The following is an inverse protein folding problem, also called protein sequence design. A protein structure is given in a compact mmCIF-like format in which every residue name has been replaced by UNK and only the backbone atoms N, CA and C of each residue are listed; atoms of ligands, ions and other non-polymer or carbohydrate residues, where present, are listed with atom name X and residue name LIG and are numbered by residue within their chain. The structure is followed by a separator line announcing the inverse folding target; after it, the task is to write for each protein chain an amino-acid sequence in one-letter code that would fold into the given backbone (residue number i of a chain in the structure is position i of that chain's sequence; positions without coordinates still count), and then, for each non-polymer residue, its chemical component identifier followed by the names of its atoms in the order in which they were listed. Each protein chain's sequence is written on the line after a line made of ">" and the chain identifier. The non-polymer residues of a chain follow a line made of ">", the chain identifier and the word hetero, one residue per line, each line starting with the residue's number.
data_IF_311842362062
#
_entry.id   IF_311842362062
#
_cell.length_a   1.000
_cell.length_b   1.000
_cell.length_c   1.000
_cell.angle_alpha   90.00
_cell.angle_beta   90.00
_cell.angle_gamma   90.00
#
_symmetry.space_group_name_H-M   'P 1'
#
loop_
_entity.id
_entity.type
_entity.pdbx_description
1 polymer ?
#
# COMPACT_ATOMS: atom_id res chain seq x y z
N UNK A 1 -39.78 -34.66 -37.11
CA UNK A 1 -40.53 -34.46 -35.73
C UNK A 1 -38.87 -34.61 -35.03
N UNK A 2 -38.22 -33.61 -33.95
CA UNK A 2 -38.00 -32.26 -33.68
C UNK A 2 -36.71 -31.47 -34.28
N UNK A 3 -36.87 -30.30 -34.60
CA UNK A 3 -35.94 -29.38 -34.56
C UNK A 3 -35.39 -28.97 -33.63
N UNK A 4 -34.45 -28.68 -33.36
CA UNK A 4 -33.72 -28.07 -31.70
C UNK A 4 -33.17 -27.16 -32.37
N UNK A 5 -34.12 -26.11 -32.05
CA UNK A 5 -33.98 -24.81 -32.43
C UNK A 5 -32.36 -23.58 -32.37
N UNK A 6 -32.17 -22.93 -32.99
CA UNK A 6 -31.21 -21.98 -33.15
C UNK A 6 -31.46 -21.53 -31.58
N UNK A 7 -30.37 -21.16 -31.44
CA UNK A 7 -29.80 -19.84 -30.06
C UNK A 7 -29.64 -18.83 -30.60
N UNK A 8 -30.78 -17.68 -30.16
CA UNK A 8 -30.15 -16.49 -30.58
C UNK A 8 -29.48 -15.40 -30.13
N UNK A 9 -29.15 -14.69 -30.58
CA UNK A 9 -28.40 -13.52 -31.04
C UNK A 9 -27.86 -12.50 -29.64
N UNK A 10 -26.42 -12.64 -29.49
CA UNK A 10 -26.14 -11.03 -28.19
C UNK A 10 -25.37 -10.63 -29.10
N UNK A 11 -26.17 -9.36 -30.22
CA UNK A 11 -25.75 -8.08 -30.66
C UNK A 11 -24.99 -6.91 -29.34
N UNK A 12 -23.75 -7.24 -29.31
CA UNK A 12 -23.42 -6.11 -28.25
C UNK A 12 -22.67 -5.07 -29.07
N UNK A 13 -23.75 -3.93 -29.19
CA UNK A 13 -23.07 -2.58 -29.14
C UNK A 13 -22.83 -2.36 -27.79
N UNK A 14 -21.35 -2.31 -27.79
CA UNK A 14 -20.16 -1.59 -26.90
C UNK A 14 -19.59 -0.76 -27.83
N UNK A 15 -19.19 0.43 -27.51
CA UNK A 15 -18.80 1.26 -28.39
C UNK A 15 -17.44 0.86 -29.41
N UNK A 16 -17.82 0.71 -30.59
CA UNK A 16 -17.07 -0.19 -31.92
C UNK A 16 -15.93 -1.02 -31.43
N UNK A 17 -16.97 -2.21 -32.06
CA UNK A 17 -16.12 -3.25 -31.58
C UNK A 17 -16.07 -4.12 -30.69
N UNK A 18 -16.29 -5.04 -30.21
CA UNK A 18 -15.89 -6.21 -29.21
C UNK A 18 -14.18 -6.33 -29.04
N UNK A 19 -13.55 -6.26 -30.09
CA UNK A 19 -11.89 -6.18 -30.10
C UNK A 19 -11.28 -5.25 -29.76
N UNK A 20 -11.91 -4.00 -30.37
CA UNK A 20 -11.38 -2.88 -29.47
C UNK A 20 -11.61 -2.46 -28.45
N UNK A 21 -12.37 -3.20 -27.09
CA UNK A 21 -12.51 -3.33 -26.34
C UNK A 21 -11.97 -4.22 -25.70
N UNK A 22 -11.00 -5.27 -26.09
CA UNK A 22 -10.22 -5.94 -25.88
C UNK A 22 -8.47 -5.34 -26.19
N UNK A 23 -8.60 -4.66 -27.09
CA UNK A 23 -7.17 -3.76 -27.32
C UNK A 23 -6.97 -3.06 -26.56
N UNK A 24 -8.08 -2.49 -26.41
CA UNK A 24 -7.60 -1.34 -25.10
C UNK A 24 -7.62 -1.88 -23.74
N UNK A 25 -7.95 -3.25 -23.26
CA UNK A 25 -7.63 -3.88 -22.23
C UNK A 25 -6.11 -4.36 -22.14
N UNK A 26 -5.47 -4.88 -23.19
CA UNK A 26 -4.80 -5.06 -23.93
C UNK A 26 -2.92 -4.36 -23.75
N UNK A 27 -3.91 -3.10 -24.07
CA UNK A 27 -2.59 -1.92 -23.98
C UNK A 27 -2.69 -1.32 -22.69
N UNK A 28 -4.24 -1.34 -21.87
CA UNK A 28 -3.60 -1.11 -20.22
C UNK A 28 -3.11 -1.62 -19.68
N UNK A 29 -2.85 -3.22 -20.27
CA UNK A 29 -1.49 -4.41 -19.60
C UNK A 29 -3.13 -4.83 -18.42
N UNK A 30 -4.23 -4.69 -18.25
CA UNK A 30 -4.87 -4.96 -17.27
C UNK A 30 -5.43 -6.65 -17.50
N UNK A 31 -5.47 -7.55 -16.00
CA UNK A 31 -6.63 -8.70 -15.82
C UNK A 31 -5.12 -9.65 -16.82
N UNK A 32 -5.70 -11.25 -16.70
CA UNK A 32 -4.86 -11.53 -17.99
C UNK A 32 -4.60 -11.52 -18.90
N UNK A 33 -3.67 -10.95 -19.15
CA UNK A 33 -2.98 -10.63 -20.94
C UNK A 33 -3.27 -12.17 -21.60
N UNK A 34 -2.96 -13.33 -21.06
CA UNK A 34 -2.80 -14.66 -22.21
C UNK A 34 -4.03 -14.71 -22.59
N UNK A 35 -5.26 -14.86 -21.65
CA UNK A 35 -6.59 -14.93 -21.72
C UNK A 35 -7.37 -13.90 -22.39
N UNK A 36 -6.92 -12.52 -22.77
CA UNK A 36 -7.61 -11.16 -23.39
C UNK A 36 -7.06 -11.51 -24.84
N UNK A 37 -5.44 -12.01 -24.99
CA UNK A 37 -5.02 -12.59 -26.53
C UNK A 37 -5.41 -13.85 -26.76
N UNK A 38 -5.81 -14.75 -26.33
CA UNK A 38 -6.83 -16.19 -26.67
C UNK A 38 -8.47 -15.75 -26.71
N UNK A 39 -8.83 -14.57 -26.25
CA UNK A 39 -10.24 -14.56 -26.71
C UNK A 39 -10.32 -13.45 -27.93
N UNK A 40 -9.07 -12.58 -28.00
CA UNK A 40 -8.51 -11.93 -29.14
C UNK A 40 -8.78 -12.51 -30.23
N UNK A 41 -8.02 -13.50 -30.37
CA UNK A 41 -7.67 -14.99 -31.00
C UNK A 41 -8.64 -15.79 -31.85
N UNK A 42 -9.58 -15.91 -30.75
CA UNK A 42 -10.58 -16.52 -31.03
C UNK A 42 -11.86 -15.51 -31.75
N UNK A 43 -12.12 -14.55 -31.71
CA UNK A 43 -12.64 -13.48 -32.42
C UNK A 43 -12.36 -13.25 -33.53
N UNK A 44 -11.10 -12.98 -34.00
CA UNK A 44 -10.39 -12.99 -35.11
C UNK A 44 -10.54 -14.42 -36.02
N UNK A 45 -10.23 -15.33 -35.17
CA UNK A 45 -10.89 -16.19 -36.04
C UNK A 45 -12.03 -16.94 -36.11
N UNK A 46 -13.38 -16.14 -35.99
CA UNK A 46 -14.33 -16.13 -36.10
C UNK A 46 -15.01 -17.82 -35.31
N UNK A 47 -14.44 -17.81 -34.03
CA UNK A 47 -14.90 -18.82 -33.18
C UNK A 47 -15.78 -18.35 -32.75
N UNK A 48 -16.70 -19.23 -31.78
CA UNK A 48 -17.72 -18.74 -30.70
C UNK A 48 -16.63 -18.76 -29.49
N UNK A 49 -16.96 -17.42 -28.42
CA UNK A 49 -16.69 -17.10 -26.95
C UNK A 49 -17.28 -18.29 -26.36
N UNK A 50 -16.80 -18.65 -25.53
CA UNK A 50 -17.00 -19.09 -24.25
C UNK A 50 -17.54 -17.96 -23.25
N UNK A 51 -19.00 -18.33 -22.45
CA UNK A 51 -19.81 -17.41 -22.04
C UNK A 51 -18.98 -16.64 -20.35
N UNK A 52 -17.80 -17.66 -19.64
CA UNK A 52 -16.77 -17.21 -19.33
C UNK A 52 -15.63 -16.56 -19.44
N UNK A 53 -15.88 -16.46 -20.84
CA UNK A 53 -14.48 -15.14 -21.30
C UNK A 53 -15.44 -14.08 -22.31
N UNK A 54 -16.82 -13.86 -22.09
CA UNK A 54 -17.13 -12.97 -22.44
C UNK A 54 -17.41 -12.46 -21.13
N UNK A 55 -17.84 -13.01 -20.13
CA UNK A 55 -18.37 -11.96 -19.08
C UNK A 55 -17.23 -11.72 -17.89
N UNK A 56 -15.79 -12.33 -18.58
CA UNK A 56 -14.23 -11.78 -17.75
C UNK A 56 -13.97 -10.54 -18.59
N UNK A 57 -14.35 -10.58 -19.85
CA UNK A 57 -14.13 -8.68 -20.51
C UNK A 57 -14.84 -7.88 -20.57
N UNK A 58 -16.48 -8.46 -20.02
CA UNK A 58 -16.87 -7.48 -19.59
C UNK A 58 -17.03 -6.70 -18.01
N UNK A 59 -16.69 -7.53 -17.65
CA UNK A 59 -16.41 -6.91 -16.04
C UNK A 59 -15.24 -6.34 -16.56
N UNK A 60 -14.42 -6.64 -16.65
CA UNK A 60 -12.71 -5.79 -16.89
C UNK A 60 -13.10 -4.70 -17.91
N UNK A 61 -14.13 -4.58 -18.48
CA UNK A 61 -14.70 -3.19 -19.68
C UNK A 61 -15.35 -2.57 -18.47
N UNK A 62 -16.17 -2.41 -17.84
CA UNK A 62 -17.02 -1.86 -16.78
C UNK A 62 -16.10 -1.34 -15.93
N UNK A 63 -14.99 -2.42 -15.19
CA UNK A 63 -13.88 -1.44 -14.14
C UNK A 63 -13.26 -0.40 -14.61
N UNK A 64 -12.33 -1.02 -16.25
CA UNK A 64 -11.54 0.08 -16.60
C UNK A 64 -11.86 1.30 -17.82
N UNK A 65 -13.00 0.42 -18.23
CA UNK A 65 -13.46 1.47 -19.55
C UNK A 65 -14.35 2.18 -18.98
N UNK A 66 -15.13 1.82 -18.46
CA UNK A 66 -17.14 2.54 -17.40
C UNK A 66 -16.22 3.34 -16.98
N UNK A 67 -15.19 3.59 -16.03
CA UNK A 67 -15.13 4.78 -15.83
C UNK A 67 -14.18 6.17 -16.49
N UNK A 68 -14.24 5.39 -17.60
CA UNK A 68 -13.65 6.70 -18.41
C UNK A 68 -14.27 7.24 -19.25
N UNK A 69 -15.73 7.01 -19.21
CA UNK A 69 -16.55 7.67 -20.03
C UNK A 69 -17.34 8.95 -19.25
N UNK A 70 -17.00 9.67 -18.62
CA UNK A 70 -16.43 10.81 -18.03
C UNK A 70 -15.17 12.02 -18.30
N UNK A 71 -14.59 11.45 -19.51
CA UNK A 71 -13.56 12.39 -20.77
C UNK A 71 -13.45 11.49 -21.92
N UNK A 72 -14.95 12.00 -22.43
CA UNK A 72 -15.25 12.30 -23.85
C UNK A 72 -14.23 12.50 -24.35
N UNK A 73 -13.58 11.22 -25.36
CA UNK A 73 -13.02 12.49 -26.62
C UNK A 73 -14.01 13.01 -27.46
N UNK A 74 -14.02 14.67 -26.94
CA UNK A 74 -13.95 15.43 -27.81
C UNK A 74 -13.68 15.18 -28.95
N UNK A 75 -14.19 14.99 -30.01
CA UNK A 75 -14.13 15.86 -31.30
C UNK A 75 -12.99 17.07 -30.86
N UNK A 76 -12.00 17.25 -32.04
CA UNK A 76 -10.74 18.62 -31.84
C UNK A 76 -11.88 19.51 -31.99
N UNK A 77 -11.87 20.38 -30.72
CA UNK A 77 -12.74 21.99 -30.53
C UNK A 77 -12.35 22.26 -31.78
N UNK A 78 -12.86 22.87 -33.29
CA UNK A 78 -12.16 23.33 -34.03
C UNK A 78 -12.29 24.59 -33.70
N UNK A 79 -10.92 25.64 -33.93
CA UNK A 79 -11.37 26.99 -33.65
C UNK A 79 -10.94 27.36 -35.15
N UNK A 80 -11.19 28.90 -35.35
CA UNK A 80 -10.60 29.38 -36.74
C UNK A 80 -9.54 30.38 -36.59
N UNK A 81 -8.64 30.07 -37.36
CA UNK A 81 -7.38 31.00 -37.33
C UNK A 81 -7.64 31.97 -37.28
N UNK A 82 -6.95 33.06 -36.65
CA UNK A 82 -6.80 33.88 -36.39
C UNK A 82 -6.31 35.14 -37.66
N UNK A 83 -5.85 34.49 -38.62
CA UNK A 83 -5.14 35.22 -39.70
C UNK A 83 -5.85 34.85 -41.10
N UNK A 84 -6.50 33.88 -41.38
CA UNK A 84 -6.89 33.37 -42.61
C UNK A 84 -8.16 32.67 -42.30
N UNK A 85 -8.49 32.82 -40.58
CA UNK A 85 -10.16 31.74 -40.36
C UNK A 85 -10.72 30.73 -40.38
N UNK A 86 -9.62 29.69 -41.32
CA UNK A 86 -9.70 28.56 -41.37
C UNK A 86 -9.48 27.64 -40.13
N UNK A 87 -10.61 26.52 -40.11
CA UNK A 87 -10.72 25.74 -39.04
C UNK A 87 -9.60 24.73 -38.42
N UNK A 88 -8.91 25.23 -37.69
CA UNK A 88 -7.74 24.24 -37.20
C UNK A 88 -8.26 23.85 -35.65
N UNK A 89 -7.66 22.80 -35.32
CA UNK A 89 -7.40 21.91 -34.03
C UNK A 89 -7.40 23.09 -33.05
N UNK A 90 -7.77 23.35 -31.88
CA UNK A 90 -7.48 24.13 -30.54
C UNK A 90 -5.57 23.94 -30.32
N UNK A 91 -5.20 22.69 -30.28
CA UNK A 91 -4.01 22.19 -29.41
C UNK A 91 -2.97 22.61 -31.59
N UNK A 92 -3.36 23.12 -31.99
CA UNK A 92 -2.35 23.80 -32.88
C UNK A 92 -1.70 24.85 -32.94
N UNK A 93 -0.57 24.55 -33.05
CA UNK A 93 0.65 25.44 -32.76
C UNK A 93 0.61 26.43 -34.01
N UNK A 94 0.66 26.03 -35.27
CA UNK A 94 0.65 26.43 -35.93
C UNK A 94 -0.89 26.30 -36.90
N UNK A 95 -1.40 27.42 -38.03
CA UNK A 95 -1.97 26.60 -39.30
C UNK A 95 -1.59 26.11 -40.20
N UNK A 96 -2.00 25.16 -40.56
CA UNK A 96 -1.76 24.22 -41.32
C UNK A 96 -2.06 25.01 -42.94
N UNK A 97 -3.00 25.96 -43.15
CA UNK A 97 -3.08 26.75 -44.41
C UNK A 97 -1.97 27.95 -44.75
N UNK A 98 -1.84 29.10 -43.64
CA UNK A 98 -1.24 29.71 -43.88
C UNK A 98 0.14 29.93 -42.82
N UNK A 99 0.33 29.45 -42.12
CA UNK A 99 1.54 29.12 -41.35
C UNK A 99 1.76 29.78 -40.14
N UNK A 100 0.56 30.52 -39.73
CA UNK A 100 0.67 31.83 -38.58
C UNK A 100 0.09 30.73 -37.85
N UNK A 101 1.14 31.31 -36.14
CA UNK A 101 1.42 30.72 -35.01
C UNK A 101 0.34 30.96 -34.31
N UNK A 102 0.00 29.79 -33.55
CA UNK A 102 -1.68 30.18 -32.57
C UNK A 102 -1.07 30.57 -31.30
N UNK A 103 -0.71 31.94 -30.94
CA UNK A 103 0.05 31.66 -29.31
C UNK A 103 -1.66 31.66 -28.09
N UNK A 104 -2.12 30.75 -28.01
CA UNK A 104 -2.30 30.65 -27.04
C UNK A 104 -2.17 29.61 -25.92
N UNK A 105 -2.65 29.69 -24.56
CA UNK A 105 -2.37 29.35 -23.37
C UNK A 105 -2.72 27.72 -23.26
N UNK A 106 -1.10 27.12 -23.56
CA UNK A 106 -1.75 25.26 -22.88
C UNK A 106 -1.90 25.38 -21.70
N UNK A 107 -3.67 24.92 -21.67
CA UNK A 107 -3.92 24.67 -20.35
C UNK A 107 -2.55 23.26 -19.81
N UNK A 108 -1.90 23.34 -18.83
CA UNK A 108 -0.62 22.55 -18.66
C UNK A 108 -1.74 21.49 -17.80
N UNK A 109 -1.95 20.46 -18.45
CA UNK A 109 -2.25 19.00 -18.07
C UNK A 109 -0.92 18.15 -17.75
N UNK A 110 -1.25 18.19 -16.19
CA UNK A 110 -0.21 17.61 -15.39
C UNK A 110 0.41 16.36 -15.57
N UNK A 111 0.69 15.84 -16.81
CA UNK A 111 1.61 14.33 -16.97
C UNK A 111 2.22 13.56 -15.93
N UNK A 112 2.33 14.40 -14.89
CA UNK A 112 3.19 13.82 -13.46
C UNK A 112 1.98 12.98 -12.72
N UNK A 113 0.78 13.44 -13.46
CA UNK A 113 -0.46 12.45 -12.67
C UNK A 113 -0.64 11.07 -13.46
N UNK A 114 -0.44 10.61 -14.88
CA UNK A 114 -0.53 9.78 -15.87
C UNK A 114 0.53 9.01 -15.12
N UNK A 115 1.92 9.08 -15.09
CA UNK A 115 3.06 8.35 -14.70
C UNK A 115 3.22 7.37 -13.57
N UNK A 116 2.42 7.68 -12.70
CA UNK A 116 2.10 7.33 -11.57
C UNK A 116 1.18 5.84 -11.26
N UNK A 117 0.79 5.24 -12.71
CA UNK A 117 -0.20 3.93 -12.63
C UNK A 117 0.39 2.25 -13.28
N UNK A 118 1.49 2.47 -13.51
CA UNK A 118 2.38 1.50 -14.15
C UNK A 118 3.55 1.17 -13.50
N UNK A 119 3.90 0.73 -13.18
CA UNK A 119 5.56 0.13 -12.62
C UNK A 119 5.02 -1.22 -12.12
N UNK A 120 5.27 -1.99 -12.57
CA UNK A 120 4.77 -3.64 -12.38
C UNK A 120 5.69 -4.24 -11.25
N UNK A 121 6.62 -3.84 -10.83
CA UNK A 121 7.38 -3.92 -9.45
C UNK A 121 6.70 -3.44 -7.87
N UNK A 122 5.37 -3.08 -8.23
CA UNK A 122 5.31 -2.60 -6.74
C UNK A 122 3.79 -3.33 -6.38
N UNK A 123 4.25 -4.70 -6.45
CA UNK A 123 3.69 -5.53 -5.62
C UNK A 123 3.54 -5.73 -4.50
N UNK A 124 4.78 -5.13 -4.08
CA UNK A 124 4.59 -4.78 -2.45
C UNK A 124 3.71 -3.41 -1.86
N UNK A 125 2.44 -3.99 -1.96
CA UNK A 125 1.26 -2.72 -1.44
C UNK A 125 2.29 -2.03 -0.57
N UNK A 126 2.61 -0.56 -0.97
CA UNK A 126 3.62 0.18 -0.11
C UNK A 126 2.77 0.65 1.17
N UNK A 127 2.86 0.44 2.07
CA UNK A 127 2.37 0.32 3.71
C UNK A 127 1.99 2.02 3.74
N UNK A 128 0.80 2.34 3.98
CA UNK A 128 0.35 3.96 4.35
C UNK A 128 1.41 4.29 5.42
N UNK A 129 1.40 5.55 5.39
CA UNK A 129 2.53 6.47 5.84
C UNK A 129 2.91 5.99 7.68
N UNK A 130 1.64 6.04 7.91
CA UNK A 130 1.04 5.41 9.72
C UNK A 130 1.65 4.10 9.70
N UNK A 131 1.17 2.88 8.74
CA UNK A 131 1.57 1.55 8.80
C UNK A 131 3.26 1.79 8.89
N UNK A 132 3.72 2.21 8.38
CA UNK A 132 5.25 2.14 8.08
C UNK A 132 5.84 3.05 9.80
N UNK A 133 5.40 3.54 10.11
CA UNK A 133 5.61 4.35 11.07
C UNK A 133 5.60 3.49 12.47
N UNK A 134 3.92 2.86 12.81
CA UNK A 134 3.62 1.92 13.36
C UNK A 134 4.88 0.57 13.55
N UNK A 135 5.83 0.08 12.14
CA UNK A 135 6.34 -0.98 12.01
C UNK A 135 7.23 -0.46 12.75
N UNK A 136 8.09 0.75 12.16
CA UNK A 136 9.44 1.41 13.25
C UNK A 136 9.30 1.32 14.28
N UNK A 137 8.34 2.07 15.00
CA UNK A 137 8.05 2.23 16.35
C UNK A 137 7.94 0.74 17.18
N UNK A 138 7.36 0.09 16.69
CA UNK A 138 7.19 -1.53 17.64
C UNK A 138 8.41 -2.35 16.99
N UNK A 139 8.86 -2.29 15.99
CA UNK A 139 10.55 -2.92 15.96
C UNK A 139 11.65 -2.50 16.80
N UNK A 140 11.88 -1.16 16.77
CA UNK A 140 12.57 -0.55 17.71
C UNK A 140 12.15 -0.87 19.12
N UNK A 141 10.97 -1.20 19.91
CA UNK A 141 10.31 -1.03 20.77
C UNK A 141 10.74 -2.87 21.23
N UNK A 142 10.91 -3.59 19.98
CA UNK A 142 10.80 -5.11 20.67
C UNK A 142 12.23 -5.44 20.51
N UNK A 143 13.67 -4.76 19.54
CA UNK A 143 14.39 -5.59 19.50
C UNK A 143 15.19 -5.48 20.65
N UNK A 144 15.52 -4.50 21.44
CA UNK A 144 16.07 -3.94 22.35
C UNK A 144 15.52 -5.00 23.64
N UNK A 145 14.29 -5.08 23.78
CA UNK A 145 13.84 -6.12 24.79
C UNK A 145 14.19 -7.81 24.89
N UNK A 146 14.11 -7.97 23.26
CA UNK A 146 14.60 -9.14 23.10
C UNK A 146 16.15 -9.49 23.11
N UNK A 147 17.24 -8.64 22.97
CA UNK A 147 18.62 -8.55 23.27
C UNK A 147 18.46 -8.85 24.71
N UNK A 148 17.83 -8.25 25.74
CA UNK A 148 18.16 -7.85 27.18
C UNK A 148 17.42 -9.39 27.61
N UNK A 149 16.18 -10.25 27.19
CA UNK A 149 15.85 -11.48 27.62
C UNK A 149 16.93 -12.29 27.45
N UNK A 150 17.36 -12.27 26.05
CA UNK A 150 18.24 -13.20 26.24
C UNK A 150 19.96 -13.45 26.80
N UNK A 151 20.11 -12.17 27.42
CA UNK A 151 21.65 -12.46 27.61
C UNK A 151 21.27 -11.94 29.19
N UNK A 152 20.04 -11.76 29.95
CA UNK A 152 19.57 -11.54 31.53
C UNK A 152 20.46 -12.59 32.30
N UNK A 153 19.63 -14.08 31.60
CA UNK A 153 19.91 -15.26 32.23
C UNK A 153 21.33 -15.16 32.92
N UNK A 154 22.49 -15.23 31.84
CA UNK A 154 23.90 -15.53 32.21
C UNK A 154 23.91 -14.17 33.00
N UNK A 155 23.84 -13.44 33.13
CA UNK A 155 24.28 -11.84 33.67
C UNK A 155 23.97 -12.42 34.96
N UNK A 156 22.88 -12.28 35.38
CA UNK A 156 22.24 -12.94 36.46
C UNK A 156 23.06 -13.91 37.70
N UNK A 157 23.04 -15.11 36.71
CA UNK A 157 24.10 -16.19 37.90
C UNK A 157 25.38 -15.87 37.45
N UNK A 158 26.08 -14.48 37.00
CA UNK A 158 27.31 -14.36 37.23
C UNK A 158 27.33 -13.35 38.29
N UNK A 159 26.28 -12.40 38.62
CA UNK A 159 25.87 -11.40 39.44
C UNK A 159 25.72 -12.12 40.59
N UNK A 160 24.95 -13.40 41.08
CA UNK A 160 24.55 -13.96 42.18
C UNK A 160 25.88 -14.87 42.67
N UNK A 161 26.71 -15.54 41.58
CA UNK A 161 27.78 -16.16 42.14
C UNK A 161 29.14 -15.00 42.55
N UNK A 162 29.04 -13.90 42.21
CA UNK A 162 29.74 -12.73 42.63
C UNK A 162 29.22 -11.95 44.20
N UNK A 163 28.15 -11.90 43.92
CA UNK A 163 27.84 -11.19 45.38
C UNK A 163 26.98 -11.59 46.52
N UNK A 164 26.10 -13.03 46.48
CA UNK A 164 25.47 -13.92 46.76
C UNK A 164 24.16 -13.38 47.36
N UNK A 165 23.76 -11.97 46.16
CA UNK A 165 22.72 -11.71 46.56
C UNK A 165 21.61 -12.20 45.04
N UNK A 166 20.47 -12.84 45.60
CA UNK A 166 19.31 -12.91 44.95
C UNK A 166 18.81 -11.62 44.56
N UNK A 167 18.78 -11.76 42.82
CA UNK A 167 18.31 -10.84 42.03
C UNK A 167 16.92 -11.22 41.47
N UNK A 168 16.61 -12.69 41.40
CA UNK A 168 16.02 -13.71 40.59
C UNK A 168 14.53 -13.11 40.69
N UNK A 169 13.92 -12.29 41.94
CA UNK A 169 12.41 -11.66 41.88
C UNK A 169 12.76 -10.27 41.31
N UNK A 170 13.54 -8.96 41.37
CA UNK A 170 13.69 -8.43 40.68
C UNK A 170 14.07 -8.47 39.10
N UNK A 171 14.61 -9.61 38.62
CA UNK A 171 14.95 -9.78 37.13
C UNK A 171 13.31 -10.21 36.40
N UNK A 172 12.62 -11.23 37.12
CA UNK A 172 11.63 -11.41 36.86
C UNK A 172 10.20 -10.04 36.72
N UNK A 173 10.26 -9.56 37.29
CA UNK A 173 9.46 -7.92 36.93
C UNK A 173 10.49 -7.41 35.75
N UNK A 174 11.05 -7.53 36.00
CA UNK A 174 12.35 -6.85 34.58
C UNK A 174 11.82 -7.16 33.64
N UNK A 175 11.75 -8.69 33.30
CA UNK A 175 11.22 -9.54 32.14
C UNK A 175 9.73 -9.43 31.94
N UNK A 176 9.16 -9.40 33.14
CA UNK A 176 7.62 -9.60 32.75
C UNK A 176 7.46 -8.40 32.42
N UNK A 177 7.29 -6.83 32.79
CA UNK A 177 7.78 -5.94 32.12
C UNK A 177 7.79 -5.51 30.46
N UNK A 178 9.38 -6.29 30.12
CA UNK A 178 9.91 -6.29 29.13
C UNK A 178 8.78 -7.00 28.10
N UNK A 179 8.36 -8.54 28.29
CA UNK A 179 7.35 -9.03 27.92
C UNK A 179 5.84 -8.18 27.54
N UNK A 180 5.41 -7.63 28.46
CA UNK A 180 4.25 -6.83 27.86
C UNK A 180 4.24 -5.67 27.43
N UNK A 181 5.10 -5.18 27.49
CA UNK A 181 5.64 -3.99 26.75
C UNK A 181 5.99 -4.38 24.77
N UNK A 182 6.40 -5.54 25.36
CA UNK A 182 6.62 -6.44 23.29
C UNK A 182 5.27 -6.88 22.91
N UNK A 183 4.58 -7.50 24.10
CA UNK A 183 3.29 -7.87 23.42
C UNK A 183 2.30 -6.31 23.48
N UNK A 184 2.27 -5.35 23.23
CA UNK A 184 1.60 -4.26 23.23
C UNK A 184 2.24 -3.23 21.62
N UNK A 185 3.41 -3.72 21.84
CA UNK A 185 4.09 -3.33 20.63
C UNK A 185 3.71 -4.34 19.29
N UNK A 186 3.46 -5.54 19.74
CA UNK A 186 2.73 -6.53 18.75
C UNK A 186 1.61 -5.76 18.30
N UNK A 187 0.94 -5.80 19.48
CA UNK A 187 -0.86 -5.24 18.85
C UNK A 187 -0.65 -3.97 18.23
N UNK A 188 0.02 -3.18 18.34
CA UNK A 188 -0.27 -1.80 17.97
C UNK A 188 0.77 -2.26 16.19
N UNK A 189 1.02 -2.96 16.11
CA UNK A 189 1.42 -3.25 14.74
C UNK A 189 0.28 -3.97 14.04
N UNK A 190 -0.29 -4.59 14.71
CA UNK A 190 -1.19 -5.78 14.20
C UNK A 190 -2.78 -4.75 13.97
N UNK A 191 -2.96 -3.57 14.75
CA UNK A 191 -4.25 -3.37 14.70
C UNK A 191 -4.00 -1.96 13.67
N UNK A 192 -2.74 -1.99 13.00
CA UNK A 192 -2.45 -1.00 11.65
C UNK A 192 -3.12 -1.70 10.72
N UNK A 193 -3.31 -3.12 11.02
CA UNK A 193 -3.29 -4.14 9.32
C UNK A 193 -4.99 -4.64 9.50
N UNK A 194 -5.18 -5.13 10.84
CA UNK A 194 -6.37 -5.71 10.87
C UNK A 194 -7.46 -4.25 10.66
N UNK A 195 -7.34 -3.01 11.15
CA UNK A 195 -8.28 -2.18 11.11
C UNK A 195 -8.54 -1.01 9.78
N UNK A 196 -9.57 -1.30 9.01
CA UNK A 196 -9.56 0.00 7.84
C UNK A 196 -9.74 1.14 7.71
N UNK A 197 -10.34 1.23 8.93
CA UNK A 197 -11.01 2.31 9.31
C UNK A 197 -9.60 3.85 10.19
N UNK A 198 -8.38 4.79 9.26
CA UNK A 198 -7.31 5.24 9.90
C UNK A 198 -8.09 5.57 11.10
N UNK A 199 -8.74 6.41 11.23
CA UNK A 199 -9.40 7.19 12.48
C UNK A 199 -9.71 6.67 13.78
N UNK A 200 -10.08 5.26 13.57
CA UNK A 200 -10.15 4.39 14.84
C UNK A 200 -8.64 4.09 15.15
N UNK A 201 -7.94 3.23 14.06
CA UNK A 201 -6.36 3.17 14.50
C UNK A 201 -5.86 4.60 15.05
N UNK A 202 -5.77 5.47 14.85
CA UNK A 202 -4.96 6.45 15.56
C UNK A 202 -5.51 7.13 16.73
N UNK A 203 -6.47 6.90 17.24
CA UNK A 203 -7.23 6.89 18.54
C UNK A 203 -6.86 5.41 18.95
N UNK A 204 -7.00 4.23 19.17
CA UNK A 204 -6.22 2.92 19.51
C UNK A 204 -4.48 3.37 19.79
N UNK A 205 -4.07 3.98 18.86
CA UNK A 205 -2.22 4.15 18.53
C UNK A 205 -1.76 4.83 19.57
N UNK A 206 -2.72 5.72 20.33
CA UNK A 206 -2.34 6.99 21.46
C UNK A 206 -2.58 6.33 22.49
N UNK A 207 -3.81 5.27 22.48
CA UNK A 207 -4.19 4.69 24.15
C UNK A 207 -2.66 3.89 23.88
N UNK A 208 -2.05 2.97 23.22
CA UNK A 208 -1.54 2.17 23.38
C UNK A 208 0.16 2.70 23.71
N UNK A 209 0.31 4.06 23.01
CA UNK A 209 1.65 4.71 23.05
C UNK A 209 1.66 5.40 24.75
N UNK A 210 0.46 5.29 25.56
CA UNK A 210 0.64 5.69 26.72
C UNK A 210 0.52 4.51 27.44
N UNK A 211 0.00 3.08 27.27
CA UNK A 211 0.73 2.00 27.98
C UNK A 211 1.83 1.68 27.68
N UNK A 212 2.38 1.96 26.69
CA UNK A 212 4.64 1.53 26.64
C UNK A 212 5.08 2.83 27.20
N UNK A 213 4.68 3.91 27.15
CA UNK A 213 5.33 4.55 28.33
C UNK A 213 4.85 4.97 29.61
N UNK A 214 4.13 4.26 30.26
CA UNK A 214 3.86 4.12 31.92
C UNK A 214 5.06 2.51 31.80
N UNK A 215 4.58 1.58 30.96
CA UNK A 215 5.76 0.36 30.82
C UNK A 215 6.92 0.72 31.02
N UNK A 216 8.17 1.43 30.37
CA UNK A 216 8.93 2.33 30.18
C UNK A 216 9.82 3.24 31.24
N UNK A 217 8.71 3.69 31.92
CA UNK A 217 8.64 4.38 33.15
C UNK A 217 9.54 3.27 34.22
N UNK A 218 8.33 2.80 34.44
CA UNK A 218 8.48 0.92 35.43
C UNK A 218 9.76 0.69 35.33
N UNK A 219 9.91 0.17 34.16
CA UNK A 219 11.62 -0.07 33.15
C UNK A 219 12.51 0.43 34.27
N UNK A 220 12.29 1.72 33.66
CA UNK A 220 13.87 2.56 34.48
C UNK A 220 13.76 2.75 35.69
N UNK A 221 12.30 2.75 36.51
CA UNK A 221 12.56 2.73 37.95
C UNK A 221 13.37 1.64 38.66
N UNK A 222 12.76 0.45 38.13
CA UNK A 222 13.47 -0.92 38.48
C UNK A 222 14.95 -1.08 37.99
N UNK A 223 15.14 -0.37 37.07
CA UNK A 223 16.55 -0.24 36.31
C UNK A 223 17.37 0.48 37.32
N UNK A 224 16.86 1.58 37.87
CA UNK A 224 17.41 3.00 39.27
C UNK A 224 17.24 2.40 40.09
N UNK A 225 16.48 1.34 40.93
CA UNK A 225 16.55 0.43 41.83
C UNK A 225 18.24 0.15 42.10
N UNK A 226 18.26 -1.11 40.81
CA UNK A 226 19.25 -2.02 40.60
C UNK A 226 20.71 -1.19 40.76
N UNK A 227 20.81 -0.60 40.06
CA UNK A 227 21.94 1.07 40.15
C UNK A 227 22.57 1.57 41.42
N UNK A 228 21.50 1.54 42.29
CA UNK A 228 21.66 2.25 43.31
C UNK A 228 22.09 0.97 44.39
N UNK A 229 21.38 -0.05 44.52
CA UNK A 229 22.05 -1.66 45.25
C UNK A 229 23.38 -1.63 44.83
N UNK A 230 23.96 -1.45 43.54
CA UNK A 230 25.49 -1.74 43.26
C UNK A 230 26.26 -0.59 43.35
N UNK A 231 25.87 0.49 43.49
CA UNK A 231 26.63 1.48 44.14
C UNK A 231 26.42 0.91 46.01
N UNK A 232 25.86 0.94 46.35
CA UNK A 232 25.57 0.32 47.70
C UNK A 232 26.64 -0.30 48.10
N UNK A 233 27.01 -1.68 46.96
CA UNK A 233 27.66 -2.92 47.04
C UNK A 233 29.37 -2.22 47.38
N UNK A 234 29.53 -1.72 45.89
CA UNK A 234 30.59 -1.10 45.60
C UNK A 234 31.45 -0.09 46.56
N UNK A 235 30.51 0.70 47.41
CA UNK A 235 30.65 1.75 48.27
C UNK A 235 31.24 0.54 49.38
N UNK A 236 30.54 -0.03 50.12
CA UNK A 236 30.81 -1.56 51.08
C UNK A 236 32.19 -2.00 50.92
N UNK A 237 32.72 -2.34 49.74
CA UNK A 237 34.05 -3.17 48.85
C UNK A 237 35.30 -2.31 49.49
N UNK A 238 34.93 -0.72 49.33
CA UNK A 238 36.29 0.06 49.56
C UNK A 238 36.90 0.06 50.94
N UNK A 239 36.80 -1.02 51.95
CA UNK A 239 37.52 -0.87 52.98
C UNK A 239 37.80 -2.14 53.40
N UNK A 240 38.95 -2.96 52.89
CA UNK A 240 39.95 -4.01 52.54
C UNK A 240 40.68 -3.63 51.94
#
# INVERSE_FOLDING_TARGET
>A
MIRITEKPKVVIKITESFLDTIDILLNLQVGDLSRLEHVKRMIQENKPLYTSDEKYVKNLAEIYIKDHQIEEIKSPKLINCRNCSTSIAEDAKFCTLCGTRQERAFQNYDVKKMVKRYNPLQFISRPNSYQSIAIMGGLMAMIPVLFIIARMEPLLEAINYETGMDLSGLASVFVSLGVVSSILSFIAIAITFLIKNPKKVGKMLFFIAFGILATSILIGIVGFVIILISSNVAYKKRHY
#
